data_IF_262691465509
#
_entry.id   IF_262691465509
#
_cell.length_a   1.000
_cell.length_b   1.000
_cell.length_c   1.000
_cell.angle_alpha   90.00
_cell.angle_beta   90.00
_cell.angle_gamma   90.00
#
_symmetry.space_group_name_H-M   'P 1'
#
loop_
_entity.id
_entity.type
_entity.pdbx_description
1 polymer ?
#
# COMPACT_ATOMS: atom_id res chain seq x y z
N UNK A 1 4.06 1.00 -2.08
CA UNK A 1 3.28 1.78 -0.70
C UNK A 1 4.21 0.88 0.53
N UNK A 2 5.13 1.15 1.47
CA UNK A 2 5.43 0.66 2.58
C UNK A 2 4.77 1.70 3.48
N UNK A 3 5.03 0.46 5.07
CA UNK A 3 4.74 1.35 5.70
C UNK A 3 5.03 0.57 6.84
N UNK A 4 5.73 1.10 8.75
CA UNK A 4 5.55 0.48 9.42
C UNK A 4 5.45 1.12 10.30
N UNK A 5 5.42 1.09 11.91
CA UNK A 5 4.90 1.35 13.25
C UNK A 5 6.18 1.87 13.77
N UNK A 6 5.83 2.36 15.12
CA UNK A 6 7.18 3.05 15.62
C UNK A 6 8.08 2.34 16.14
N UNK A 7 7.66 0.96 16.72
CA UNK A 7 8.25 0.22 17.59
C UNK A 7 8.81 -1.00 16.06
N UNK A 8 9.40 -0.80 14.85
CA UNK A 8 9.48 -1.51 14.08
C UNK A 8 8.98 -2.16 12.95
N UNK A 9 7.71 -2.97 13.79
CA UNK A 9 7.16 -3.73 12.90
C UNK A 9 6.40 -2.86 11.57
N UNK A 10 7.16 -3.96 10.22
CA UNK A 10 6.46 -3.47 8.54
C UNK A 10 5.16 -4.05 8.32
N UNK A 11 4.57 -3.71 8.27
CA UNK A 11 3.45 -3.88 7.14
C UNK A 11 3.48 -4.45 5.91
N UNK A 12 2.89 -5.48 5.46
CA UNK A 12 3.29 -5.97 4.16
C UNK A 12 3.18 -5.41 2.70
N UNK A 13 4.15 -5.30 2.19
CA UNK A 13 3.73 -4.07 1.15
C UNK A 13 2.84 -4.41 -0.12
N UNK A 14 2.58 -3.07 -0.72
CA UNK A 14 1.66 -2.77 -1.51
C UNK A 14 2.45 -2.32 -3.03
N UNK A 15 2.16 -2.94 -4.08
CA UNK A 15 3.11 -2.51 -5.01
C UNK A 15 1.72 -2.18 -6.33
N UNK A 16 2.15 -1.54 -6.83
CA UNK A 16 1.19 -1.04 -8.30
C UNK A 16 2.19 -1.47 -9.04
N UNK A 17 1.59 -2.20 -10.06
CA UNK A 17 2.06 -2.32 -11.69
C UNK A 17 1.55 -1.12 -12.92
N UNK A 18 2.74 -1.08 -13.73
CA UNK A 18 2.02 -0.23 -14.57
C UNK A 18 1.96 -0.99 -15.60
N UNK A 19 0.49 -1.39 -16.02
CA UNK A 19 -0.53 -2.30 -16.56
C UNK A 19 -1.62 -2.77 -16.77
N UNK A 20 -2.65 -2.58 -17.45
CA UNK A 20 -3.86 -2.90 -17.77
C UNK A 20 -4.27 -4.15 -16.73
N UNK A 21 -3.77 -5.03 -16.54
CA UNK A 21 -4.21 -6.10 -15.64
C UNK A 21 -3.25 -6.86 -15.10
N UNK A 22 -2.93 -7.83 -14.10
CA UNK A 22 -1.44 -7.86 -13.62
C UNK A 22 -1.71 -9.43 -13.78
N UNK A 23 -0.71 -10.21 -14.17
CA UNK A 23 -0.29 -11.52 -14.34
C UNK A 23 -0.44 -12.03 -12.76
N UNK A 24 -0.62 -13.49 -12.59
CA UNK A 24 -0.48 -13.86 -11.79
C UNK A 24 0.82 -14.39 -11.08
N UNK A 25 2.15 -14.59 -12.05
CA UNK A 25 3.21 -14.83 -12.33
C UNK A 25 3.81 -13.79 -11.33
N UNK A 26 3.43 -12.82 -11.54
CA UNK A 26 3.99 -10.94 -11.32
C UNK A 26 3.81 -11.34 -9.24
N UNK A 27 2.60 -11.87 -8.96
CA UNK A 27 2.49 -12.15 -7.15
C UNK A 27 3.05 -13.03 -6.70
N UNK A 28 4.37 -13.69 -7.71
CA UNK A 28 4.76 -15.37 -6.62
C UNK A 28 5.80 -14.72 -6.29
N UNK A 29 5.91 -15.19 -5.26
CA UNK A 29 7.77 -15.35 -4.50
C UNK A 29 7.85 -13.63 -3.48
N UNK A 30 6.96 -13.15 -3.44
CA UNK A 30 7.13 -11.95 -2.48
C UNK A 30 7.14 -12.13 -1.49
N UNK A 31 6.84 -10.56 -0.38
CA UNK A 31 6.57 -10.75 1.12
C UNK A 31 5.69 -11.30 1.20
N UNK A 32 5.41 -12.01 3.00
CA UNK A 32 4.15 -12.61 3.08
C UNK A 32 3.68 -11.69 3.13
N UNK A 33 1.60 -12.07 2.43
CA UNK A 33 0.77 -11.28 2.89
C UNK A 33 0.86 -9.73 1.70
N UNK A 34 1.95 -9.58 0.78
CA UNK A 34 1.64 -8.26 -0.16
C UNK A 34 0.83 -8.46 -1.04
N UNK A 35 -0.01 -7.28 -1.24
CA UNK A 35 -0.97 -7.21 -1.86
C UNK A 35 -0.11 -6.05 -3.34
N UNK A 36 -0.97 -6.56 -4.63
CA UNK A 36 -0.39 -6.03 -6.03
C UNK A 36 -1.22 -6.04 -6.38
N UNK A 37 -1.55 -4.27 -6.95
CA UNK A 37 -2.44 -3.76 -8.37
C UNK A 37 -1.75 -3.37 -9.09
N UNK A 38 -2.91 -3.23 -10.43
CA UNK A 38 -2.41 -2.46 -11.55
C UNK A 38 -2.95 -1.21 -12.22
N UNK A 39 -2.08 -0.35 -12.42
CA UNK A 39 -2.92 1.02 -12.67
C UNK A 39 -1.89 1.71 -14.47
N UNK A 40 -2.79 1.91 -15.21
CA UNK A 40 -2.54 2.80 -16.56
C UNK A 40 -0.96 3.30 -16.10
N UNK A 41 -0.93 4.22 -14.78
CA UNK A 41 -0.07 4.99 -14.21
C UNK A 41 1.47 4.12 -14.05
N UNK A 42 0.69 3.28 -13.68
CA UNK A 42 2.07 2.34 -12.01
C UNK A 42 1.86 3.60 -10.66
N UNK A 43 1.76 4.88 -10.86
CA UNK A 43 1.33 5.44 -9.67
C UNK A 43 0.50 4.94 -8.68
N UNK A 44 0.93 5.29 -6.94
CA UNK A 44 0.15 5.21 -6.30
C UNK A 44 -0.88 5.88 -6.20
N UNK A 45 -2.12 6.09 -6.47
CA UNK A 45 -3.32 7.05 -6.28
C UNK A 45 -4.07 6.55 -4.90
N UNK A 46 -5.55 7.40 -5.35
CA UNK A 46 -6.89 7.23 -4.37
C UNK A 46 -7.04 5.71 -4.44
N UNK A 47 -7.21 5.10 -5.48
CA UNK A 47 -7.55 3.89 -5.63
C UNK A 47 -6.82 2.94 -4.67
N UNK A 48 -5.42 2.93 -5.17
CA UNK A 48 -4.41 1.64 -4.45
C UNK A 48 -4.12 2.20 -3.07
N UNK A 49 -4.15 3.91 -2.52
CA UNK A 49 -4.72 3.82 -1.70
C UNK A 49 -5.60 3.45 -0.52
N UNK A 50 -7.01 3.92 -1.23
CA UNK A 50 -8.05 3.10 -0.75
C UNK A 50 -8.09 1.46 -0.20
N UNK A 51 -7.59 1.10 -1.58
CA UNK A 51 -7.58 -0.49 -1.06
C UNK A 51 -6.35 -1.10 -0.46
N UNK A 52 -5.04 -0.35 -0.17
CA UNK A 52 -3.98 -0.47 0.80
C UNK A 52 -4.21 0.01 2.00
N UNK A 53 -5.46 0.70 2.45
CA UNK A 53 -5.97 0.83 3.77
C UNK A 53 -6.65 0.18 4.18
N UNK A 54 -7.32 -0.22 3.29
CA UNK A 54 -8.82 -1.16 3.99
C UNK A 54 -8.56 -3.28 3.67
N UNK A 55 -7.07 -3.35 3.12
CA UNK A 55 -6.66 -4.59 2.79
C UNK A 55 -5.78 -4.46 3.85
N UNK A 56 -4.93 -4.15 4.33
CA UNK A 56 -3.71 -3.87 4.69
C UNK A 56 -3.46 -2.98 6.46
N UNK A 57 -4.03 -1.87 5.94
CA UNK A 57 -3.72 -0.84 7.66
C UNK A 57 -4.77 -1.28 8.16
N UNK A 58 -5.82 -1.43 7.80
CA UNK A 58 -7.31 -1.23 8.96
C UNK A 58 -7.27 -2.62 9.95
N UNK A 59 -6.62 -3.72 9.01
CA UNK A 59 -6.74 -4.80 9.32
C UNK A 59 -6.12 -5.18 10.52
N UNK A 60 -4.68 -4.51 10.05
CA UNK A 60 -3.80 -4.36 11.38
C UNK A 60 -3.89 -3.65 12.44
N UNK A 61 -4.31 -2.53 12.01
CA UNK A 61 -4.65 -1.73 13.23
C UNK A 61 -5.81 -2.19 13.89
N UNK A 62 -6.82 -2.68 13.87
CA UNK A 62 -7.62 -3.38 14.68
C UNK A 62 -7.25 -4.27 15.88
N UNK A 63 -6.59 -4.88 15.18
CA UNK A 63 -5.60 -5.90 15.94
C UNK A 63 -4.67 -5.17 17.44
N UNK A 64 -4.61 -4.06 17.57
CA UNK A 64 -3.87 -2.92 18.90
C UNK A 64 -5.07 -2.19 19.03
N UNK A 65 -4.67 -2.25 20.79
CA UNK A 65 -5.36 -1.55 21.03
C UNK A 65 -4.84 0.18 21.37
N UNK A 66 -6.03 1.19 21.80
CA UNK A 66 -5.67 2.45 22.02
C UNK A 66 -5.84 3.44 21.02
N UNK A 67 -5.50 4.48 20.92
CA UNK A 67 -5.71 5.27 19.78
C UNK A 67 -4.63 5.07 18.48
N UNK A 68 -4.81 5.30 17.39
CA UNK A 68 -3.89 4.95 16.50
C UNK A 68 -3.96 6.37 15.28
N UNK A 69 -2.51 6.63 15.14
CA UNK A 69 -2.31 7.69 14.31
C UNK A 69 -1.69 6.90 12.97
N UNK A 70 -2.07 6.86 11.59
CA UNK A 70 -1.64 7.33 10.42
C UNK A 70 -1.50 7.99 9.89
N UNK A 71 0.37 8.12 9.77
CA UNK A 71 0.95 9.39 9.04
C UNK A 71 1.53 9.49 7.97
N UNK A 72 1.20 9.70 6.43
CA UNK A 72 1.62 9.56 5.18
C UNK A 72 2.19 10.86 4.71
N UNK A 73 3.13 10.86 4.02
CA UNK A 73 3.59 11.75 3.01
C UNK A 73 3.06 11.10 1.88
N UNK A 74 2.58 12.24 1.03
CA UNK A 74 2.10 12.38 -0.30
C UNK A 74 3.13 13.58 -1.27
N UNK A 75 3.91 12.48 -1.72
CA UNK A 75 4.84 13.16 -3.27
C UNK A 75 4.28 13.67 -4.45
N UNK A 76 3.34 14.11 -3.78
CA UNK A 76 2.44 15.36 -4.75
C UNK A 76 3.29 16.74 -5.46
N UNK A 77 4.52 17.18 -4.90
CA UNK A 77 4.84 18.14 -4.88
C UNK A 77 5.57 19.11 -6.31
N UNK A 78 5.07 17.93 -7.37
CA UNK A 78 5.40 18.71 -8.63
C UNK A 78 4.44 18.56 -9.76
N UNK A 79 2.85 18.80 -9.40
CA UNK A 79 1.84 18.91 -9.72
C UNK A 79 1.08 20.64 -9.78
N UNK A 80 2.10 21.28 -9.88
CA UNK A 80 1.62 22.91 -10.17
C UNK A 80 1.65 22.90 -11.91
N UNK A 81 0.83 22.60 -12.91
CA UNK A 81 0.87 23.00 -13.79
C UNK A 81 -0.89 23.62 -14.45
#
# INVERSE_FOLDING_TARGET
MFAGSANGTLLPPYKVYKAKTISNSWRMNGPKGSRYASSKSGWFDSYAFDDWIRSIAIPYLRKLSGRKILIGDKLSSHRCN
#
